data_IF_663281124641
#
_entry.id   IF_663281124641
#
_cell.length_a   1.000
_cell.length_b   1.000
_cell.length_c   1.000
_cell.angle_alpha   90.00
_cell.angle_beta   90.00
_cell.angle_gamma   90.00
#
_symmetry.space_group_name_H-M   'P 1'
#
loop_
_entity.id
_entity.type
_entity.pdbx_description
1 polymer ?
#
# COMPACT_ATOMS: atom_id res chain seq x y z
N UNK A 1 -36.22 -13.24 -37.75
CA UNK A 1 -36.03 -12.88 -36.72
C UNK A 1 -35.13 -11.84 -36.06
N UNK A 2 -35.83 -10.45 -35.85
CA UNK A 2 -34.88 -9.59 -35.34
C UNK A 2 -34.61 -9.71 -33.72
N UNK A 3 -33.49 -10.37 -33.66
CA UNK A 3 -33.18 -10.45 -32.47
C UNK A 3 -33.52 -9.08 -31.32
N UNK A 4 -34.70 -9.01 -30.36
CA UNK A 4 -34.68 -8.44 -29.43
C UNK A 4 -33.51 -7.70 -28.67
N UNK A 5 -32.92 -6.52 -28.53
CA UNK A 5 -31.63 -6.47 -27.75
C UNK A 5 -31.94 -6.04 -26.52
N UNK A 6 -32.11 -7.10 -25.41
CA UNK A 6 -32.39 -6.69 -24.00
C UNK A 6 -31.70 -5.89 -22.99
N UNK A 7 -30.60 -4.75 -23.81
CA UNK A 7 -29.28 -4.42 -22.80
C UNK A 7 -29.55 -2.69 -23.56
N UNK A 8 -30.87 -2.00 -24.75
CA UNK A 8 -30.72 -0.79 -24.57
C UNK A 8 -31.59 0.05 -23.68
N UNK A 9 -32.67 -0.76 -23.07
CA UNK A 9 -33.68 0.11 -22.02
C UNK A 9 -32.94 0.02 -20.54
N UNK A 10 -31.55 -0.97 -19.83
CA UNK A 10 -31.87 -0.79 -18.75
C UNK A 10 -29.68 -1.44 -18.80
N UNK A 11 -29.26 -0.50 -17.67
CA UNK A 11 -27.78 -0.74 -17.25
C UNK A 11 -27.77 -2.36 -17.31
N UNK A 12 -26.68 -3.24 -17.73
CA UNK A 12 -26.67 -4.34 -18.00
C UNK A 12 -25.86 -4.58 -15.91
N UNK A 13 -26.09 -5.74 -15.57
CA UNK A 13 -25.92 -5.74 -13.91
C UNK A 13 -25.69 -4.85 -13.22
N UNK A 14 -27.06 -3.80 -12.90
CA UNK A 14 -27.31 -3.07 -12.29
C UNK A 14 -27.18 -3.64 -10.89
N UNK A 15 -27.59 -4.47 -10.17
CA UNK A 15 -27.29 -5.31 -8.67
C UNK A 15 -26.14 -5.79 -8.11
N UNK A 16 -24.98 -5.62 -9.49
CA UNK A 16 -23.78 -5.97 -9.35
C UNK A 16 -22.94 -5.07 -8.10
N UNK A 17 -22.45 -5.74 -7.39
CA UNK A 17 -22.26 -4.62 -6.10
C UNK A 17 -20.20 -5.10 -5.86
N UNK A 18 -20.35 -6.35 -6.19
CA UNK A 18 -18.79 -6.84 -6.12
C UNK A 18 -18.04 -7.22 -7.39
N UNK A 19 -16.55 -7.19 -7.45
CA UNK A 19 -16.19 -8.24 -8.80
C UNK A 19 -14.88 -8.38 -8.11
N UNK A 20 -14.57 -9.71 -8.14
CA UNK A 20 -12.92 -10.12 -8.12
C UNK A 20 -12.46 -10.17 -9.27
N UNK A 21 -11.34 -9.82 -9.68
CA UNK A 21 -10.78 -10.43 -10.81
C UNK A 21 -9.57 -10.73 -10.75
N UNK A 22 -9.07 -12.19 -10.43
CA UNK A 22 -8.03 -13.14 -9.94
C UNK A 22 -7.41 -14.31 -11.11
N UNK A 23 -6.47 -14.39 -11.18
CA UNK A 23 -5.69 -15.23 -11.80
C UNK A 23 -5.97 -16.57 -11.19
N UNK A 24 -6.97 -17.81 -12.09
CA UNK A 24 -6.99 -19.23 -11.61
C UNK A 24 -5.29 -19.83 -11.86
N UNK A 25 -4.60 -20.47 -10.98
CA UNK A 25 -3.46 -21.18 -10.39
C UNK A 25 -3.13 -21.81 -11.79
N UNK A 26 -2.50 -21.25 -13.16
CA UNK A 26 -1.47 -21.75 -13.71
C UNK A 26 -0.47 -21.44 -14.13
N UNK A 27 0.85 -22.06 -13.89
CA UNK A 27 2.21 -22.05 -14.42
C UNK A 27 2.18 -20.34 -14.12
N UNK A 28 3.81 -19.63 -13.30
CA UNK A 28 4.37 -18.79 -13.69
C UNK A 28 4.19 -17.83 -14.68
N UNK A 29 4.77 -18.61 -16.11
CA UNK A 29 5.26 -18.29 -16.95
C UNK A 29 3.79 -17.65 -17.83
N UNK A 30 2.18 -17.86 -17.55
CA UNK A 30 1.05 -17.47 -17.95
C UNK A 30 0.00 -16.54 -17.93
N UNK A 31 0.28 -15.87 -16.58
CA UNK A 31 -0.39 -15.21 -15.89
C UNK A 31 -0.68 -13.49 -16.83
N UNK A 32 -1.66 -13.08 -17.24
CA UNK A 32 -2.10 -12.10 -17.58
C UNK A 32 -2.04 -10.87 -16.83
N UNK A 33 -2.36 -9.81 -17.74
CA UNK A 33 -2.04 -8.87 -16.91
C UNK A 33 -3.52 -8.05 -17.32
N UNK A 34 -3.88 -6.94 -16.00
CA UNK A 34 -5.18 -5.82 -16.68
C UNK A 34 -4.61 -4.44 -16.73
N UNK A 35 -4.70 -3.78 -17.67
CA UNK A 35 -4.93 -2.60 -18.03
C UNK A 35 -6.14 -1.53 -17.09
N UNK A 36 -5.92 -1.07 -16.56
CA UNK A 36 -6.80 0.05 -15.94
C UNK A 36 -8.15 0.21 -16.85
N UNK A 37 -8.25 0.39 -18.00
CA UNK A 37 -9.36 0.53 -19.27
C UNK A 37 -9.94 -0.42 -19.47
N UNK A 38 -9.25 -1.64 -19.06
CA UNK A 38 -10.15 -2.76 -19.18
C UNK A 38 -11.53 -3.07 -17.66
N UNK A 39 -10.73 -2.55 -16.84
CA UNK A 39 -11.69 -2.70 -15.11
C UNK A 39 -12.64 -1.71 -15.35
N UNK A 40 -12.20 -0.31 -15.86
CA UNK A 40 -13.03 0.98 -15.97
C UNK A 40 -14.75 0.86 -16.11
N UNK A 41 -14.94 -0.14 -16.87
CA UNK A 41 -16.53 -0.86 -17.36
C UNK A 41 -17.03 -0.73 -15.88
N UNK A 42 -16.63 -1.47 -14.99
CA UNK A 42 -17.10 -1.89 -13.50
C UNK A 42 -17.44 -0.12 -12.61
N UNK A 43 -16.93 0.37 -12.87
CA UNK A 43 -17.07 1.69 -12.06
C UNK A 43 -17.89 2.62 -12.31
N UNK A 44 -18.66 2.19 -13.65
CA UNK A 44 -20.03 3.00 -14.29
C UNK A 44 -20.75 1.93 -13.83
N UNK A 45 -21.32 0.84 -13.23
CA UNK A 45 -21.86 0.04 -12.80
C UNK A 45 -22.88 1.12 -11.49
N UNK A 46 -23.90 1.02 -11.07
CA UNK A 46 -24.50 2.02 -10.40
C UNK A 46 -24.49 1.27 -8.88
N UNK A 47 -24.77 -0.34 -8.79
CA UNK A 47 -24.94 -0.96 -7.58
C UNK A 47 -23.14 -1.03 -6.98
N UNK A 48 -22.43 -0.83 -7.97
CA UNK A 48 -20.43 -1.41 -7.58
C UNK A 48 -20.23 -0.75 -6.34
N UNK A 49 -19.35 -1.18 -5.48
CA UNK A 49 -19.36 -1.07 -3.78
C UNK A 49 -17.50 -1.32 -3.88
N UNK A 50 -17.47 -2.82 -4.33
CA UNK A 50 -16.13 -3.43 -3.94
C UNK A 50 -15.96 -4.03 -5.38
N UNK A 51 -14.17 -3.24 -5.49
CA UNK A 51 -13.55 -3.88 -6.58
C UNK A 51 -12.19 -4.93 -5.95
N UNK A 52 -11.59 -5.95 -6.35
CA UNK A 52 -10.82 -6.73 -5.89
C UNK A 52 -10.04 -7.45 -7.46
N UNK A 53 -8.69 -6.58 -7.78
CA UNK A 53 -7.96 -7.18 -8.89
C UNK A 53 -6.45 -7.69 -8.32
N UNK A 54 -6.37 -8.58 -9.43
CA UNK A 54 -4.56 -9.03 -9.06
C UNK A 54 -3.96 -8.31 -10.66
N UNK A 55 -3.08 -8.24 -10.71
CA UNK A 55 -2.05 -7.99 -11.94
C UNK A 55 -2.42 -6.81 -12.40
N UNK A 56 -3.31 -5.53 -11.80
CA UNK A 56 -3.49 -4.45 -12.97
C UNK A 56 -1.98 -3.32 -12.88
N UNK A 57 -2.22 -3.14 -14.19
CA UNK A 57 -0.25 -2.34 -14.54
C UNK A 57 -0.75 -1.54 -14.91
N UNK A 58 -0.22 0.14 -14.99
CA UNK A 58 -0.03 0.81 -15.65
C UNK A 58 0.73 0.99 -16.74
N UNK A 59 0.68 0.78 -17.98
CA UNK A 59 1.81 0.66 -19.03
C UNK A 59 2.46 2.12 -19.29
N UNK A 60 3.75 3.03 -19.27
CA UNK A 60 3.60 3.86 -19.66
C UNK A 60 4.19 4.12 -21.73
N UNK A 61 4.23 2.93 -21.84
CA UNK A 61 3.80 3.31 -23.40
C UNK A 61 2.62 3.62 -24.23
N UNK A 62 2.41 4.89 -24.86
CA UNK A 62 1.30 5.46 -25.32
C UNK A 62 1.48 4.90 -26.56
N UNK A 63 2.33 3.91 -27.19
CA UNK A 63 1.67 3.08 -28.12
C UNK A 63 0.47 1.69 -28.11
N UNK A 64 0.91 1.50 -27.55
CA UNK A 64 -0.44 0.25 -27.45
C UNK A 64 -1.87 0.33 -26.46
N UNK A 65 -2.00 2.13 -26.21
CA UNK A 65 -2.95 2.27 -25.76
C UNK A 65 -4.26 1.82 -26.84
N UNK A 66 -4.87 0.73 -26.62
CA UNK A 66 -5.84 0.88 -27.89
C UNK A 66 -7.12 2.13 -28.03
N UNK A 67 -6.61 2.62 -29.35
CA UNK A 67 -7.33 4.09 -29.56
C UNK A 67 -8.46 4.17 -28.41
N UNK A 68 -8.05 4.80 -27.23
CA UNK A 68 -9.06 5.73 -26.54
C UNK A 68 -10.54 5.27 -26.56
N UNK A 69 -11.20 4.69 -26.11
CA UNK A 69 -12.20 4.14 -26.57
C UNK A 69 -13.19 5.62 -25.78
N UNK A 70 -13.61 6.25 -26.56
CA UNK A 70 -14.35 7.49 -26.20
C UNK A 70 -15.39 6.78 -25.17
N UNK A 71 -14.61 6.76 -23.82
CA UNK A 71 -14.95 6.36 -22.76
C UNK A 71 -15.86 7.28 -22.11
N UNK A 72 -17.50 7.74 -21.65
CA UNK A 72 -18.30 9.15 -21.40
C UNK A 72 -17.48 9.39 -20.10
N UNK A 73 -17.12 10.83 -19.80
CA UNK A 73 -16.39 11.52 -18.85
C UNK A 73 -17.30 10.40 -17.36
N UNK A 74 -16.16 10.04 -17.08
CA UNK A 74 -16.11 8.93 -15.81
C UNK A 74 -17.09 9.88 -14.84
N UNK A 75 -18.51 10.05 -14.75
CA UNK A 75 -19.01 10.27 -13.62
C UNK A 75 -18.79 9.56 -11.80
N UNK A 76 -19.20 9.61 -11.08
CA UNK A 76 -18.66 10.03 -9.81
C UNK A 76 -18.95 8.14 -10.00
N UNK A 77 -17.71 7.28 -9.60
CA UNK A 77 -18.10 5.77 -9.13
C UNK A 77 -18.84 5.42 -7.96
N UNK A 78 -19.31 4.85 -7.48
CA UNK A 78 -20.47 4.83 -6.30
C UNK A 78 -19.26 3.42 -5.58
N UNK A 79 -18.25 3.10 -6.09
CA UNK A 79 -17.18 2.27 -5.14
C UNK A 79 -16.45 3.01 -4.25
N UNK A 80 -17.05 2.19 -2.83
CA UNK A 80 -15.93 2.51 -1.69
C UNK A 80 -14.85 1.92 -1.38
N UNK A 81 -14.71 0.69 -2.12
CA UNK A 81 -13.29 -0.32 -1.95
C UNK A 81 -12.84 -0.72 -2.93
N UNK A 82 -11.29 -0.70 -2.82
CA UNK A 82 -10.91 -1.32 -3.97
C UNK A 82 -9.66 -1.73 -3.30
N UNK A 83 -9.21 -2.97 -3.65
CA UNK A 83 -7.76 -3.91 -3.52
C UNK A 83 -7.65 -4.54 -4.87
N UNK A 84 -5.90 -3.95 -4.92
CA UNK A 84 -5.12 -4.37 -6.10
C UNK A 84 -3.99 -5.26 -5.62
N UNK A 85 -3.64 -6.66 -5.96
CA UNK A 85 -2.70 -7.18 -5.02
C UNK A 85 -2.01 -7.36 -6.95
N UNK A 86 -0.80 -7.76 -6.50
CA UNK A 86 0.37 -7.95 -6.91
C UNK A 86 0.54 -7.36 -8.08
N UNK A 87 0.25 -6.03 -8.19
CA UNK A 87 0.05 -4.82 -8.94
C UNK A 87 0.85 -3.57 -9.47
N UNK A 88 1.31 -3.24 -10.59
CA UNK A 88 2.26 -2.48 -11.15
C UNK A 88 1.72 -0.92 -11.26
N UNK A 89 1.41 0.38 -10.25
CA UNK A 89 0.75 2.07 -10.88
C UNK A 89 1.51 2.70 -10.14
N UNK A 90 2.40 2.90 -11.49
CA UNK A 90 3.61 4.57 -11.44
C UNK A 90 3.16 5.50 -11.51
N UNK A 91 1.83 5.58 -11.89
CA UNK A 91 1.16 6.54 -11.96
C UNK A 91 -0.09 6.77 -10.72
N UNK A 92 -0.14 5.43 -9.65
CA UNK A 92 -0.62 6.10 -8.59
C UNK A 92 -2.21 5.47 -9.01
N UNK A 93 -2.45 5.08 -9.82
CA UNK A 93 -3.54 4.09 -9.91
C UNK A 93 -4.98 5.78 -10.67
N UNK A 94 -4.43 6.09 -10.86
CA UNK A 94 -5.21 7.63 -11.06
C UNK A 94 -6.23 7.42 -11.79
N UNK A 95 -6.59 7.10 -13.01
CA UNK A 95 -7.62 6.61 -13.79
C UNK A 95 -8.30 5.66 -13.06
N UNK A 96 -8.29 4.87 -12.03
CA UNK A 96 -9.28 3.93 -11.41
C UNK A 96 -9.59 4.87 -10.18
N UNK A 97 -8.55 5.49 -9.17
CA UNK A 97 -8.92 6.19 -8.28
C UNK A 97 -9.77 7.35 -8.31
N UNK A 98 -9.53 8.03 -9.48
CA UNK A 98 -9.68 10.06 -9.13
C UNK A 98 -11.51 9.69 -9.53
N UNK A 99 -12.25 8.74 -9.96
CA UNK A 99 -13.54 8.85 -10.11
C UNK A 99 -14.67 8.60 -8.53
N UNK A 100 -13.37 8.22 -7.22
CA UNK A 100 -14.06 7.32 -6.36
C UNK A 100 -13.93 8.42 -5.35
N UNK A 101 -14.94 9.52 -5.21
CA UNK A 101 -14.82 10.55 -4.56
C UNK A 101 -14.92 10.33 -2.95
N UNK A 102 -15.99 9.21 -2.71
CA UNK A 102 -16.19 8.41 -1.51
C UNK A 102 -15.36 7.56 -1.43
N UNK A 103 -14.71 7.00 -1.67
CA UNK A 103 -13.33 5.67 -1.23
C UNK A 103 -13.23 5.79 0.32
N UNK A 104 -13.62 4.69 0.80
CA UNK A 104 -13.57 4.06 2.29
C UNK A 104 -12.46 3.31 2.65
N UNK A 105 -12.27 2.47 1.66
CA UNK A 105 -10.91 1.53 1.76
C UNK A 105 -10.11 1.63 0.33
N UNK A 106 -8.63 1.52 0.28
CA UNK A 106 -8.03 1.67 -0.11
C UNK A 106 -6.66 0.40 0.23
N UNK A 107 -6.25 -0.52 -0.21
CA UNK A 107 -5.65 -1.08 -0.37
C UNK A 107 -4.77 -1.56 -2.08
N UNK A 108 -3.37 -1.82 -1.69
CA UNK A 108 -2.51 -1.87 -2.08
C UNK A 108 -1.16 -2.78 -2.13
N UNK A 109 -0.65 -3.66 -3.17
CA UNK A 109 0.00 -4.55 -2.80
C UNK A 109 0.99 -4.35 -4.34
N UNK A 110 2.57 -3.60 -4.16
CA UNK A 110 3.18 -3.44 -5.10
C UNK A 110 3.50 -4.48 -5.87
N UNK A 111 4.10 -4.72 -6.88
CA UNK A 111 4.71 -6.07 -7.34
C UNK A 111 5.67 -5.91 -8.75
N UNK A 112 6.75 -5.37 -9.48
CA UNK A 112 8.02 -5.48 -9.71
C UNK A 112 8.17 -6.55 -10.93
N UNK A 113 7.32 -7.69 -10.08
CA UNK A 113 7.64 -9.21 -10.89
C UNK A 113 6.63 -9.02 -12.79
N UNK A 114 6.49 -7.97 -12.93
CA UNK A 114 5.71 -8.21 -14.26
C UNK A 114 6.60 -7.32 -15.28
N UNK A 115 6.12 -7.55 -16.42
CA UNK A 115 7.45 -7.42 -17.73
C UNK A 115 7.42 -5.94 -17.70
N UNK A 116 6.28 -5.41 -17.61
CA UNK A 116 6.25 -3.91 -17.98
C UNK A 116 6.28 -3.21 -16.41
N UNK A 117 6.27 -3.68 -15.44
CA UNK A 117 6.27 -3.21 -14.44
C UNK A 117 7.81 -1.87 -14.02
N UNK A 118 6.78 -0.36 -14.44
CA UNK A 118 8.12 0.72 -13.89
C UNK A 118 8.14 0.47 -12.35
N UNK A 119 8.67 1.45 -11.90
CA UNK A 119 9.45 1.65 -10.21
C UNK A 119 8.24 2.21 -9.72
N UNK A 120 7.71 1.65 -8.33
CA UNK A 120 6.88 2.07 -7.55
C UNK A 120 7.32 3.51 -7.17
N UNK A 121 5.91 4.20 -7.14
CA UNK A 121 5.70 6.21 -6.53
C UNK A 121 4.81 5.96 -5.93
N UNK A 122 4.77 6.30 -4.56
CA UNK A 122 4.29 6.48 -3.12
C UNK A 122 3.77 8.06 -3.42
N UNK A 123 4.42 8.58 -3.89
CA UNK A 123 3.71 10.22 -4.24
C UNK A 123 2.45 10.48 -5.36
N UNK A 124 2.83 9.29 -6.08
CA UNK A 124 1.58 9.29 -6.99
C UNK A 124 0.06 8.91 -6.58
N UNK A 125 0.30 8.11 -5.87
CA UNK A 125 -0.82 7.11 -4.88
C UNK A 125 -1.63 8.61 -4.17
N UNK A 126 -0.58 9.00 -3.43
CA UNK A 126 -1.08 10.43 -2.38
C UNK A 126 -1.99 11.35 -3.53
N UNK A 127 -1.38 11.64 -4.70
CA UNK A 127 -2.41 12.64 -5.88
C UNK A 127 -3.60 11.92 -6.19
N UNK A 128 -3.55 10.99 -6.22
CA UNK A 128 -4.82 9.77 -6.84
C UNK A 128 -6.18 9.92 -5.89
N UNK A 129 -5.56 9.92 -4.37
CA UNK A 129 -6.36 9.68 -3.40
C UNK A 129 -7.06 10.90 -2.91
N UNK A 130 -6.33 12.06 -3.22
CA UNK A 130 -6.43 13.18 -3.03
C UNK A 130 -8.05 14.27 -2.37
N UNK A 131 -8.69 12.80 -3.91
CA UNK A 131 -10.68 13.29 -3.85
C UNK A 131 -11.07 12.82 -3.03
N UNK A 132 -10.27 11.86 -2.03
CA UNK A 132 -11.24 10.77 -0.98
C UNK A 132 -10.66 10.83 0.54
N UNK A 133 -9.71 12.63 0.78
CA UNK A 133 -9.41 12.60 2.20
C UNK A 133 -10.10 12.73 3.19
N UNK A 134 -11.20 13.13 2.94
CA UNK A 134 -12.15 13.29 3.75
C UNK A 134 -13.42 11.85 4.47
N UNK A 135 -13.24 10.78 3.33
CA UNK A 135 -13.74 9.40 3.68
C UNK A 135 -12.99 8.03 3.63
N UNK A 136 -11.37 8.69 2.87
CA UNK A 136 -11.08 7.25 3.28
C UNK A 136 -10.84 6.73 4.48
N UNK A 137 -10.78 5.46 5.38
CA UNK A 137 -10.71 5.48 6.52
C UNK A 137 -9.67 3.94 6.47
N UNK A 138 -9.53 3.51 5.65
CA UNK A 138 -8.15 2.22 5.72
C UNK A 138 -7.22 2.28 4.07
N UNK A 139 -6.35 2.40 4.90
CA UNK A 139 -5.08 3.05 3.73
C UNK A 139 -3.80 1.51 4.03
N UNK A 140 -4.20 0.86 3.18
CA UNK A 140 -2.69 0.14 3.19
C UNK A 140 -1.92 -0.02 1.80
N UNK A 141 -0.93 1.15 1.61
CA UNK A 141 0.37 0.95 0.94
C UNK A 141 1.09 0.35 0.46
N UNK A 142 1.18 -0.67 -0.15
CA UNK A 142 2.54 -1.45 -0.74
C UNK A 142 3.04 -2.60 0.83
N UNK A 143 1.82 -3.27 0.71
CA UNK A 143 1.26 -3.97 2.29
C UNK A 143 1.76 -5.47 1.32
N UNK A 144 3.16 -6.07 2.26
CA UNK A 144 3.73 -7.09 1.59
C UNK A 144 4.03 -6.75 -0.38
N UNK A 145 4.69 -5.66 -0.35
CA UNK A 145 5.03 -5.51 -2.20
C UNK A 145 6.26 -6.19 -2.61
N UNK A 146 6.29 -6.43 -3.54
CA UNK A 146 7.56 -7.14 -3.90
C UNK A 146 8.45 -6.14 -5.33
N UNK A 147 9.73 -5.55 -4.74
CA UNK A 147 10.65 -4.65 -5.46
C UNK A 147 11.91 -5.21 -5.97
N UNK A 148 12.15 -5.09 -7.16
CA UNK A 148 13.25 -5.66 -7.60
C UNK A 148 14.23 -4.39 -8.06
N UNK A 149 15.45 -4.71 -7.66
CA UNK A 149 17.09 -3.36 -8.05
C UNK A 149 16.61 -3.19 -9.65
N UNK A 150 15.96 -3.43 -10.47
CA UNK A 150 15.97 -3.03 -12.11
C UNK A 150 14.49 -3.22 -11.86
N UNK A 151 13.72 -2.41 -13.14
CA UNK A 151 12.61 -2.50 -13.55
C UNK A 151 12.55 -2.03 -14.92
N UNK A 152 11.36 -2.63 -16.16
CA UNK A 152 11.93 -2.07 -17.63
C UNK A 152 12.17 -0.51 -17.73
N UNK A 153 12.37 0.21 -16.56
CA UNK A 153 12.42 1.74 -16.58
C UNK A 153 13.77 2.00 -16.28
N UNK A 154 14.72 1.24 -15.63
CA UNK A 154 15.92 0.87 -15.39
C UNK A 154 16.00 0.80 -13.83
N UNK A 155 17.12 1.46 -12.86
CA UNK A 155 17.29 1.15 -11.53
C UNK A 155 15.68 1.78 -10.91
N UNK A 156 15.25 1.12 -9.82
CA UNK A 156 14.43 0.87 -8.94
C UNK A 156 14.71 2.21 -7.90
N UNK A 157 15.21 3.00 -8.30
CA UNK A 157 15.00 4.36 -7.09
C UNK A 157 14.21 4.75 -5.84
N UNK A 158 12.47 4.59 -6.87
CA UNK A 158 11.74 5.38 -5.93
C UNK A 158 10.62 4.49 -5.30
N UNK A 159 11.31 3.57 -5.28
CA UNK A 159 10.13 2.94 -4.06
C UNK A 159 10.20 3.21 -2.58
N UNK A 160 10.94 3.86 -2.46
CA UNK A 160 11.61 3.98 -0.93
C UNK A 160 11.23 6.08 -0.63
N UNK A 161 10.49 6.44 -1.51
CA UNK A 161 9.84 7.59 -2.17
C UNK A 161 9.24 7.96 -1.01
N UNK A 162 9.26 9.16 -0.28
CA UNK A 162 7.66 9.48 0.60
C UNK A 162 6.67 9.87 -0.39
N UNK A 163 5.73 9.41 0.35
CA UNK A 163 3.87 8.81 0.60
C UNK A 163 3.37 10.21 0.51
N UNK A 164 4.02 11.37 1.31
CA UNK A 164 3.26 12.93 1.70
C UNK A 164 2.36 12.69 2.96
N UNK A 165 2.61 13.79 3.58
CA UNK A 165 1.73 14.02 4.99
C UNK A 165 0.06 13.48 4.50
N UNK A 166 -0.30 12.76 5.73
CA UNK A 166 -1.44 12.37 5.57
C UNK A 166 -2.56 13.05 7.12
N UNK A 167 -2.00 14.29 7.22
CA UNK A 167 -2.63 15.03 8.45
C UNK A 167 -4.31 15.49 7.76
N UNK A 168 -4.44 15.57 6.54
CA UNK A 168 -5.12 16.20 5.70
C UNK A 168 -6.65 15.11 5.95
N UNK A 169 -6.24 13.74 5.84
CA UNK A 169 -6.77 12.55 5.81
C UNK A 169 -8.06 11.98 6.62
N UNK A 170 -8.75 13.17 6.50
CA UNK A 170 -9.71 13.31 8.52
C UNK A 170 -10.51 12.28 8.77
N UNK A 171 -10.65 11.44 7.85
CA UNK A 171 -11.57 10.23 8.62
C UNK A 171 -10.58 8.24 8.37
N UNK A 172 -9.51 9.00 8.11
CA UNK A 172 -8.44 7.64 8.10
C UNK A 172 -7.72 7.26 9.19
N UNK A 173 -8.48 5.99 9.79
CA UNK A 173 -8.20 5.21 11.19
C UNK A 173 -7.55 4.16 11.12
N UNK A 174 -7.34 3.39 9.75
CA UNK A 174 -6.26 2.17 9.98
C UNK A 174 -5.26 2.48 8.61
N UNK A 175 -3.81 2.71 9.10
CA UNK A 175 -2.66 3.16 8.05
C UNK A 175 -1.87 1.64 8.32
N UNK A 176 -1.62 1.59 7.31
CA UNK A 176 -0.36 0.27 6.68
C UNK A 176 0.44 0.44 6.05
N UNK A 177 1.64 0.87 6.08
CA UNK A 177 2.86 1.51 5.31
C UNK A 177 4.08 1.08 5.40
N UNK A 178 4.94 1.11 4.66
CA UNK A 178 6.19 1.08 4.73
C UNK A 178 6.59 2.33 5.36
N UNK A 179 8.03 2.03 6.50
CA UNK A 179 8.82 3.11 6.69
C UNK A 179 9.49 4.33 6.01
N UNK A 180 10.00 3.90 4.67
CA UNK A 180 10.35 4.89 4.30
C UNK A 180 8.93 5.46 3.25
N UNK A 181 8.11 5.00 3.30
CA UNK A 181 6.56 5.87 2.42
C UNK A 181 6.12 6.47 3.43
N UNK A 182 6.04 6.67 5.08
CA UNK A 182 5.98 6.94 5.93
C UNK A 182 6.16 8.43 5.92
N UNK A 183 7.78 7.99 6.17
CA UNK A 183 8.94 9.49 6.85
C UNK A 183 9.63 9.48 5.90
N UNK A 184 9.92 11.13 5.50
CA UNK A 184 10.85 11.23 4.55
C UNK A 184 11.88 11.41 5.47
N UNK A 185 12.72 10.37 5.32
CA UNK A 185 14.24 9.93 5.87
C UNK A 185 15.18 10.73 5.28
N UNK A 186 15.58 10.25 4.06
CA UNK A 186 16.14 10.56 2.92
C UNK A 186 17.29 9.77 3.51
N UNK A 187 18.72 10.73 3.45
CA UNK A 187 20.16 10.23 3.95
C UNK A 187 20.40 11.07 5.33
N UNK A 188 19.28 11.04 6.15
CA UNK A 188 19.50 12.00 6.94
C UNK A 188 18.95 11.13 8.78
N UNK A 189 19.60 11.36 9.69
CA UNK A 189 19.12 10.30 10.91
C UNK A 189 17.69 10.67 11.28
N UNK A 190 17.44 11.96 11.59
CA UNK A 190 15.96 12.07 11.53
C UNK A 190 15.56 12.32 10.66
N UNK A 191 13.91 12.22 10.51
CA UNK A 191 12.83 12.64 9.06
C UNK A 191 12.37 14.07 8.74
N UNK A 192 12.57 14.65 7.57
CA UNK A 192 12.41 16.29 7.43
C UNK A 192 11.13 16.43 7.93
N UNK A 193 10.19 15.89 8.44
CA UNK A 193 8.84 16.44 9.53
C UNK A 193 8.55 14.88 10.15
N UNK A 194 8.40 15.39 11.65
CA UNK A 194 8.03 14.43 12.74
C UNK A 194 6.88 13.50 12.58
N UNK A 195 6.75 12.80 12.60
CA UNK A 195 5.37 11.56 12.70
C UNK A 195 4.64 12.29 12.99
N UNK A 196 3.92 13.22 14.06
CA UNK A 196 3.35 13.88 15.24
C UNK A 196 2.74 14.77 14.23
N UNK A 197 3.17 15.43 12.96
CA UNK A 197 2.81 16.51 11.92
C UNK A 197 2.68 15.81 11.20
N UNK A 198 2.83 14.32 10.46
CA UNK A 198 2.32 13.65 9.08
C UNK A 198 0.69 12.86 9.77
N UNK A 199 0.74 12.09 10.96
CA UNK A 199 -0.47 11.49 10.94
C UNK A 199 -1.94 12.27 11.26
N UNK A 200 -2.98 11.76 10.46
CA UNK A 200 -4.15 12.20 10.87
C UNK A 200 -4.70 12.21 12.66
N UNK A 201 -5.60 13.38 12.91
CA UNK A 201 -6.17 13.31 14.68
C UNK A 201 -6.89 11.83 14.86
N UNK A 202 -7.43 11.31 13.18
CA UNK A 202 -8.84 10.11 13.53
C UNK A 202 -8.10 8.95 13.43
N UNK A 203 -6.47 8.95 13.60
CA UNK A 203 -6.00 7.04 13.10
C UNK A 203 -6.20 6.84 14.63
N UNK A 204 -6.59 5.19 14.09
CA UNK A 204 -6.86 4.23 15.60
C UNK A 204 -5.82 3.43 15.44
N UNK A 205 -5.45 2.82 14.34
CA UNK A 205 -4.27 1.86 14.59
C UNK A 205 -3.29 2.70 13.23
N UNK A 206 -2.31 2.07 13.47
CA UNK A 206 -1.04 2.64 12.57
C UNK A 206 0.14 1.30 12.53
N UNK A 207 -0.04 0.32 11.34
CA UNK A 207 0.94 -0.53 11.08
C UNK A 207 2.47 -0.22 10.35
N UNK A 208 3.64 -0.54 10.79
CA UNK A 208 4.95 0.08 9.94
C UNK A 208 5.26 -0.70 9.54
N UNK A 209 5.47 -1.21 8.36
CA UNK A 209 6.40 -2.16 7.96
C UNK A 209 8.10 -1.92 6.90
N UNK A 210 8.30 -2.70 6.96
CA UNK A 210 10.02 -2.99 5.90
C UNK A 210 10.78 -1.76 7.08
N UNK A 211 10.97 -2.31 8.79
CA UNK A 211 11.35 -1.44 9.58
C UNK A 211 12.83 -1.84 9.79
N UNK A 212 14.03 -1.50 9.19
CA UNK A 212 15.01 -1.74 9.17
C UNK A 212 15.79 -1.83 10.63
N UNK A 213 16.56 -2.34 11.61
CA UNK A 213 16.97 -2.50 12.55
C UNK A 213 17.59 -1.19 13.13
N UNK A 214 18.71 -0.73 12.49
CA UNK A 214 18.94 0.64 12.23
C UNK A 214 18.27 1.74 12.56
N UNK A 215 16.89 1.92 11.69
CA UNK A 215 15.82 2.58 11.79
C UNK A 215 15.06 2.77 13.17
N UNK A 216 14.95 1.46 13.48
CA UNK A 216 13.73 1.17 14.75
C UNK A 216 14.04 2.15 15.99
N UNK A 217 15.30 2.77 16.50
CA UNK A 217 15.33 3.88 17.49
C UNK A 217 14.83 5.30 17.36
N UNK A 218 14.88 5.51 15.40
CA UNK A 218 14.36 6.45 14.88
C UNK A 218 12.89 6.52 15.20
N UNK A 219 12.18 4.86 14.48
CA UNK A 219 10.73 5.19 14.43
C UNK A 219 10.26 4.96 16.29
N UNK A 220 11.04 4.21 17.07
CA UNK A 220 10.33 4.21 18.39
C UNK A 220 10.58 5.64 18.88
N UNK A 221 11.36 6.45 18.72
CA UNK A 221 11.37 7.89 19.01
C UNK A 221 10.37 8.88 18.59
N UNK A 222 9.74 8.76 17.04
CA UNK A 222 8.34 9.59 16.54
C UNK A 222 7.19 8.72 17.24
N UNK A 223 7.44 7.66 17.20
CA UNK A 223 6.21 7.42 17.59
C UNK A 223 5.87 7.62 19.25
N UNK A 224 6.80 7.88 20.21
CA UNK A 224 6.61 8.09 21.27
C UNK A 224 6.71 9.48 21.59
N UNK A 225 6.64 10.49 20.58
CA UNK A 225 6.11 11.78 20.26
C UNK A 225 4.66 11.69 19.92
N UNK A 226 4.30 11.02 19.65
CA UNK A 226 2.67 10.43 18.95
C UNK A 226 2.12 10.56 20.61
N UNK A 227 2.16 9.39 21.40
CA UNK A 227 1.61 9.16 22.56
C UNK A 227 2.16 10.13 23.31
N UNK A 228 2.94 11.30 23.45
CA UNK A 228 3.19 12.23 24.62
C UNK A 228 1.84 13.31 24.07
N UNK A 229 1.45 12.97 22.58
CA UNK A 229 0.34 14.05 22.31
C UNK A 229 -1.22 13.23 22.32
N UNK A 230 -1.15 12.07 22.72
CA UNK A 230 -2.85 11.18 22.45
C UNK A 230 -3.84 11.65 23.18
N UNK A 231 -3.64 12.31 24.12
CA UNK A 231 -4.88 13.61 24.95
C UNK A 231 -5.45 14.31 24.21
N UNK A 232 -4.72 14.97 23.58
CA UNK A 232 -4.47 16.19 22.71
C UNK A 232 -5.38 16.05 20.87
N UNK A 233 -4.23 15.11 20.40
CA UNK A 233 -4.41 15.02 18.88
C UNK A 233 -4.61 13.45 18.99
N UNK A 234 -4.45 12.31 19.55
CA UNK A 234 -4.32 10.70 18.79
C UNK A 234 -5.13 10.17 20.16
N UNK A 235 -6.56 10.45 20.07
CA UNK A 235 -6.95 9.99 21.45
C UNK A 235 -7.89 8.58 20.96
N UNK A 236 -7.98 8.64 19.73
CA UNK A 236 -8.27 7.01 19.44
C UNK A 236 -6.78 6.47 19.06
N UNK A 237 -6.07 6.26 18.70
CA UNK A 237 -5.35 5.47 18.80
C UNK A 237 -4.92 4.26 20.09
N UNK A 238 -5.42 3.30 19.56
CA UNK A 238 -5.33 2.00 20.35
C UNK A 238 -4.38 0.52 19.89
N UNK A 239 -3.76 1.22 18.47
CA UNK A 239 -2.85 -0.03 18.12
C UNK A 239 -1.77 0.33 17.46
N UNK A 240 -0.44 0.18 17.33
CA UNK A 240 0.72 -0.14 16.88
C UNK A 240 0.99 -1.10 16.42
N UNK A 241 1.71 -1.68 15.20
CA UNK A 241 2.03 -2.43 14.70
C UNK A 241 3.72 -2.01 14.45
N UNK A 242 4.88 -2.85 14.64
CA UNK A 242 5.98 -2.60 14.24
C UNK A 242 6.69 -4.10 13.48
N UNK A 243 6.77 -3.80 11.95
CA UNK A 243 7.26 -5.08 11.07
C UNK A 243 9.13 -4.40 10.45
N UNK A 244 9.42 -5.56 10.54
CA UNK A 244 11.01 -5.40 10.08
C UNK A 244 11.94 -7.19 9.75
N UNK A 245 12.64 -6.96 9.22
CA UNK A 245 13.65 -8.08 9.24
C UNK A 245 14.29 -8.47 10.37
N UNK A 246 14.08 -8.17 11.62
CA UNK A 246 14.22 -8.56 12.61
C UNK A 246 15.15 -9.77 13.36
N UNK A 247 14.84 -10.59 12.52
CA UNK A 247 16.02 -12.17 12.61
C UNK A 247 17.15 -11.99 12.67
N UNK A 248 18.20 -12.97 12.82
CA UNK A 248 19.39 -13.01 12.82
C UNK A 248 19.09 -13.90 11.25
N UNK A 249 19.54 -13.33 10.29
CA UNK A 249 20.17 -13.43 8.69
C UNK A 249 21.33 -12.25 8.91
N UNK A 250 22.15 -12.80 8.61
CA UNK A 250 23.72 -11.94 8.38
C UNK A 250 23.26 -11.14 6.84
N UNK A 251 23.41 -10.35 7.56
CA UNK A 251 23.29 -8.34 6.35
C UNK A 251 24.01 -8.96 4.65
N UNK A 252 23.14 -9.36 3.91
CA UNK A 252 22.94 -9.83 3.09
C UNK A 252 22.96 -8.22 1.85
N UNK A 253 24.22 -7.07 2.53
CA UNK A 253 24.54 -6.16 2.05
C UNK A 253 25.80 -6.14 1.90
N UNK A 254 26.85 -6.85 0.98
CA UNK A 254 28.06 -6.54 0.37
C UNK A 254 28.32 -7.87 -0.76
N UNK A 255 28.51 -7.73 -1.72
CA UNK A 255 29.61 -8.56 -2.71
C UNK A 255 28.52 -9.69 -3.03
N UNK A 256 27.99 -9.61 -4.65
CA UNK A 256 26.51 -10.37 -5.27
C UNK A 256 27.82 -11.67 -5.38
N UNK A 257 27.18 -12.80 -5.47
CA UNK A 257 27.52 -14.16 -5.90
C UNK A 257 28.39 -15.24 -4.86
N UNK A 258 27.64 -15.73 -3.77
CA UNK A 258 27.68 -17.09 -3.70
C UNK A 258 25.89 -17.55 -3.39
N UNK A 259 25.80 -18.36 -4.15
CA UNK A 259 24.96 -19.96 -3.78
C UNK A 259 25.75 -20.78 -2.83
N UNK A 260 24.82 -21.35 -2.12
CA UNK A 260 25.20 -22.59 -1.05
C UNK A 260 26.00 -21.65 0.09
N UNK A 261 24.98 -21.55 1.52
CA UNK A 261 25.32 -22.44 2.53
C UNK A 261 23.73 -22.24 3.11
N UNK A 262 22.78 -22.92 2.79
CA UNK A 262 21.86 -23.29 3.71
C UNK A 262 22.00 -24.12 5.07
N UNK A 263 22.57 -23.28 5.84
CA UNK A 263 22.72 -23.74 7.01
C UNK A 263 22.04 -23.18 8.52
N UNK A 264 21.01 -24.75 8.39
CA UNK A 264 20.45 -24.76 9.93
C UNK A 264 19.05 -24.03 10.28
N UNK A 265 18.07 -25.37 10.16
CA UNK A 265 16.76 -24.78 10.30
C UNK A 265 16.72 -24.56 12.00
N UNK A 266 16.85 -23.28 12.45
CA UNK A 266 17.31 -22.94 13.24
C UNK A 266 15.56 -21.74 13.38
N UNK A 267 15.13 -21.77 14.51
CA UNK A 267 13.69 -21.21 14.58
C UNK A 267 14.53 -19.41 14.14
N UNK A 268 13.56 -18.81 13.52
CA UNK A 268 14.26 -17.80 12.89
C UNK A 268 13.06 -16.65 14.42
N UNK A 269 14.22 -15.64 15.22
CA UNK A 269 13.71 -15.59 16.60
C UNK A 269 13.97 -14.10 16.15
N UNK A 270 13.05 -12.95 16.74
CA UNK A 270 14.03 -12.01 16.85
C UNK A 270 14.95 -11.44 17.79
N UNK A 271 15.92 -10.63 17.65
CA UNK A 271 17.26 -10.54 18.08
C UNK A 271 16.55 -10.13 19.73
N UNK A 272 17.45 -10.47 20.61
CA UNK A 272 16.81 -9.84 22.15
C UNK A 272 17.25 -8.02 22.18
N UNK A 273 18.16 -7.92 21.18
CA UNK A 273 18.35 -6.14 21.30
C UNK A 273 17.05 -5.42 20.82
N UNK A 274 16.35 -6.33 19.74
CA UNK A 274 15.39 -5.57 19.31
C UNK A 274 14.23 -5.20 20.45
N UNK A 275 13.98 -6.16 21.27
CA UNK A 275 13.09 -6.38 22.48
C UNK A 275 13.37 -5.42 23.27
N UNK A 276 14.88 -5.09 23.44
CA UNK A 276 15.31 -4.50 24.43
C UNK A 276 15.46 -2.75 24.33
N UNK A 277 15.25 -2.73 22.41
CA UNK A 277 15.37 -1.37 22.20
C UNK A 277 13.85 -0.67 21.70
N UNK A 278 12.72 -1.80 21.67
CA UNK A 278 11.55 -1.92 21.61
C UNK A 278 10.58 -1.34 23.51
N UNK A 279 11.33 -1.95 24.07
CA UNK A 279 10.93 -2.03 25.65
C UNK A 279 10.17 -0.57 26.14
N UNK A 280 11.30 1.07 25.91
CA UNK A 280 10.36 2.10 26.33
C UNK A 280 9.59 2.21 25.87
N UNK A 281 9.26 1.95 24.13
CA UNK A 281 7.62 2.26 23.74
C UNK A 281 6.78 1.50 23.95
N UNK A 282 6.91 -0.29 24.43
CA UNK A 282 5.84 -1.34 25.08
C UNK A 282 5.46 -0.64 26.09
N UNK A 283 6.29 -0.06 27.33
CA UNK A 283 6.34 0.85 28.40
C UNK A 283 5.36 1.67 28.51
N UNK A 284 5.43 2.45 27.17
CA UNK A 284 4.77 3.96 27.22
C UNK A 284 3.36 3.48 26.94
N UNK A 285 3.36 2.16 25.60
CA UNK A 285 2.29 1.68 24.89
C UNK A 285 1.56 1.18 26.17
N UNK A 286 1.93 0.49 27.09
CA UNK A 286 0.96 -0.15 28.22
C UNK A 286 0.37 0.50 28.96
N UNK A 287 0.94 1.99 29.76
CA UNK A 287 0.37 2.74 30.61
C UNK A 287 -0.73 3.90 29.69
N UNK A 288 -0.19 3.41 28.14
CA UNK A 288 -1.43 4.55 27.54
C UNK A 288 -2.54 4.00 27.15
N UNK A 289 -2.55 2.49 27.32
CA UNK A 289 -3.74 1.77 27.04
C UNK A 289 -4.16 1.18 25.65
N UNK A 290 -2.64 0.94 24.98
CA UNK A 290 -2.59 0.54 23.42
C UNK A 290 -1.63 -0.50 23.03
N UNK A 291 -2.22 -1.19 22.33
CA UNK A 291 -1.61 -2.57 22.07
C UNK A 291 -0.55 -2.63 21.18
N UNK A 292 0.91 -2.85 21.59
CA UNK A 292 2.12 -2.65 20.57
C UNK A 292 2.28 -4.42 20.39
N UNK A 293 2.42 -4.42 18.96
CA UNK A 293 2.97 -5.38 18.10
C UNK A 293 4.13 -5.27 17.96
N UNK A 294 5.45 -6.02 17.92
CA UNK A 294 6.56 -6.05 17.28
C UNK A 294 6.21 -7.53 16.28
N UNK A 295 6.89 -7.58 15.35
CA UNK A 295 6.46 -8.45 13.87
C UNK A 295 8.07 -8.54 13.33
N UNK A 296 8.30 -9.60 13.56
CA UNK A 296 9.15 -10.03 12.12
C UNK A 296 8.64 -10.48 10.91
N UNK A 297 9.34 -9.81 9.65
CA UNK A 297 8.78 -10.16 8.58
C UNK A 297 9.34 -11.57 7.88
N UNK A 298 8.19 -12.54 7.39
CA UNK A 298 8.49 -13.45 6.97
C UNK A 298 8.80 -13.30 5.23
N UNK A 299 9.67 -13.69 4.94
CA UNK A 299 9.76 -14.11 3.65
C UNK A 299 9.22 -15.39 2.81
N UNK A 300 7.98 -14.70 1.94
CA UNK A 300 6.44 -16.62 1.37
C UNK A 300 7.41 -16.60 0.25
#
# INVERSE_FOLDING_TARGET
MKGEKPFDAQPAFRHLQEVSLAHQDMTEDTKGSYLPSQILPFFQLPSMRMLIADSVIESGSSQDEPQAIDIPAIGPSPISEITLNSSNGSRGMESLISSCSSLKSFKYQHSDSHLLAEGFRPSAFYRSLAGSKNSLQTLWLDNYGTHLPFTIAGVNETHDEWFGSLADFTALKDIRIRLPNLLDVRYQPEPSTALVDILPSSVESLYVEGCKENGLGMLIGQLKTVLNKRQTRFSRLRRLDIEGFFHDEEDEDASGYQENTATNGGQRVIKARVYEMAEPLQTACAEAGIALFLRDRQIS
#
